data_IF_568145842561
#
_entry.id   IF_568145842561
#
_cell.length_a   1.000
_cell.length_b   1.000
_cell.length_c   1.000
_cell.angle_alpha   90.00
_cell.angle_beta   90.00
_cell.angle_gamma   90.00
#
_symmetry.space_group_name_H-M   'P 1'
#
loop_
_entity.id
_entity.type
_entity.pdbx_description
1 polymer ?
#
# COMPACT_ATOMS: atom_id res chain seq x y z
N UNK A 1 -17.44 -2.14 -38.09
CA UNK A 1 -16.84 -2.55 -37.36
C UNK A 1 -17.51 -1.81 -35.51
N UNK A 2 -18.61 -2.58 -34.92
CA UNK A 2 -18.94 -2.52 -33.84
C UNK A 2 -18.66 -3.18 -32.78
N UNK A 3 -17.44 -3.40 -32.47
CA UNK A 3 -17.00 -4.70 -31.39
C UNK A 3 -16.43 -3.59 -30.20
N UNK A 4 -16.78 -2.80 -30.14
CA UNK A 4 -16.84 -1.79 -29.01
C UNK A 4 -17.77 -1.26 -28.84
N UNK A 5 -18.90 -1.43 -28.99
CA UNK A 5 -19.96 -0.94 -28.51
C UNK A 5 -19.96 0.77 -28.48
N UNK A 6 -19.46 1.27 -29.73
CA UNK A 6 -19.11 2.56 -29.91
C UNK A 6 -19.44 2.96 -31.24
N UNK A 7 -20.64 3.42 -31.29
CA UNK A 7 -21.17 4.15 -33.03
C UNK A 7 -20.19 5.05 -33.43
N UNK A 8 -19.01 4.75 -34.19
CA UNK A 8 -17.64 5.64 -35.02
C UNK A 8 -18.45 7.05 -35.65
N UNK A 9 -19.65 6.30 -36.46
CA UNK A 9 -20.34 7.23 -37.05
C UNK A 9 -20.96 9.18 -36.79
N UNK A 10 -21.49 7.83 -35.59
CA UNK A 10 -22.06 9.63 -34.32
C UNK A 10 -21.15 10.59 -33.51
N UNK A 11 -19.46 9.69 -33.54
CA UNK A 11 -18.75 9.95 -32.39
C UNK A 11 -18.01 11.34 -34.26
N UNK A 12 -18.06 10.82 -35.05
CA UNK A 12 -16.91 11.61 -35.51
C UNK A 12 -17.51 12.37 -36.48
N UNK A 13 -19.09 12.62 -36.09
CA UNK A 13 -20.24 14.31 -36.77
C UNK A 13 -19.89 15.35 -35.62
N UNK A 14 -19.41 14.74 -34.43
CA UNK A 14 -19.05 15.57 -33.27
C UNK A 14 -17.97 16.55 -33.73
N UNK A 15 -18.37 17.93 -34.08
CA UNK A 15 -17.47 19.20 -34.27
C UNK A 15 -16.20 19.04 -33.43
N UNK A 16 -16.24 18.95 -32.40
CA UNK A 16 -14.90 18.85 -31.72
C UNK A 16 -14.77 17.45 -30.77
N UNK A 17 -14.12 16.55 -31.27
CA UNK A 17 -13.59 15.41 -30.38
C UNK A 17 -11.57 15.34 -30.08
N UNK A 18 -11.85 15.33 -28.94
CA UNK A 18 -10.24 15.06 -28.47
C UNK A 18 -10.07 13.05 -28.25
N UNK A 19 -8.89 13.02 -28.60
CA UNK A 19 -8.28 11.12 -27.96
C UNK A 19 -8.98 11.24 -26.90
N UNK A 20 -9.05 12.18 -25.69
CA UNK A 20 -9.80 11.69 -23.74
C UNK A 20 -11.01 11.42 -24.45
N UNK A 21 -11.74 12.01 -25.69
CA UNK A 21 -13.29 11.61 -25.15
C UNK A 21 -13.45 10.33 -25.70
N UNK A 22 -12.49 10.05 -26.98
CA UNK A 22 -12.64 8.25 -27.35
C UNK A 22 -11.91 7.28 -26.47
N UNK A 23 -11.39 7.31 -25.63
CA UNK A 23 -11.19 7.07 -24.36
C UNK A 23 -11.64 6.98 -23.46
N UNK A 24 -12.53 7.81 -23.20
CA UNK A 24 -13.38 7.60 -22.04
C UNK A 24 -15.13 6.82 -22.63
N UNK A 25 -15.03 7.17 -23.92
CA UNK A 25 -16.20 5.97 -24.39
C UNK A 25 -15.46 4.95 -24.42
N UNK A 26 -14.95 4.26 -24.99
CA UNK A 26 -13.97 2.76 -24.86
C UNK A 26 -14.21 2.65 -23.58
N UNK A 27 -13.73 3.36 -22.15
CA UNK A 27 -13.42 2.52 -21.31
C UNK A 27 -14.38 2.15 -19.72
N UNK A 28 -16.09 2.42 -20.75
CA UNK A 28 -17.21 2.51 -20.17
C UNK A 28 -17.27 3.12 -18.66
N UNK A 29 -18.49 3.53 -18.51
CA UNK A 29 -18.15 4.00 -16.70
C UNK A 29 -17.46 3.03 -15.86
N UNK A 30 -16.94 3.11 -15.10
CA UNK A 30 -16.67 2.02 -14.17
C UNK A 30 -16.60 3.06 -13.22
N UNK A 31 -16.62 2.48 -11.43
CA UNK A 31 -17.17 2.70 -10.48
C UNK A 31 -15.87 2.80 -10.07
N UNK A 32 -15.19 4.20 -9.33
CA UNK A 32 -14.02 4.93 -8.79
C UNK A 32 -13.90 4.08 -7.91
N UNK A 33 -12.90 3.26 -7.59
CA UNK A 33 -12.69 2.46 -6.90
C UNK A 33 -11.76 3.39 -5.02
N UNK A 34 -12.57 3.41 -4.21
CA UNK A 34 -12.29 4.04 -3.22
C UNK A 34 -10.87 4.02 -2.77
N UNK A 35 -10.19 3.12 -2.73
CA UNK A 35 -8.53 2.91 -2.91
C UNK A 35 -7.63 4.07 -3.42
N UNK A 36 -8.53 4.24 -4.78
CA UNK A 36 -7.49 5.09 -6.20
C UNK A 36 -6.88 6.23 -5.19
N UNK A 37 -6.96 7.00 -4.28
CA UNK A 37 -5.96 7.65 -3.61
C UNK A 37 -4.99 7.17 -3.26
N UNK A 38 -4.68 6.23 -2.96
CA UNK A 38 -3.54 5.40 -1.99
C UNK A 38 -3.01 4.66 -3.36
N UNK A 39 -2.82 4.14 -3.88
CA UNK A 39 -1.86 3.90 -5.17
C UNK A 39 -1.71 4.98 -5.83
N UNK A 40 -2.56 5.92 -6.67
CA UNK A 40 -2.46 6.74 -7.84
C UNK A 40 -2.06 7.62 -7.38
N UNK A 41 -0.91 8.19 -7.53
CA UNK A 41 -0.20 9.76 -7.10
C UNK A 41 0.32 9.71 -6.18
N UNK A 42 0.54 8.63 -5.36
CA UNK A 42 1.46 8.47 -4.22
C UNK A 42 2.49 8.21 -4.69
N UNK A 43 2.98 9.25 -3.48
CA UNK A 43 4.75 9.78 -3.97
C UNK A 43 5.92 8.78 -3.11
N UNK A 44 5.30 7.76 -2.91
CA UNK A 44 6.21 6.22 -2.80
C UNK A 44 6.75 5.79 -3.95
N UNK A 45 7.75 5.11 -3.43
CA UNK A 45 8.52 4.14 -4.56
C UNK A 45 7.69 3.62 -5.59
N UNK A 46 8.09 3.35 -6.60
CA UNK A 46 7.07 2.41 -7.66
C UNK A 46 6.83 1.02 -6.78
N UNK A 47 7.82 0.61 -6.56
CA UNK A 47 7.98 -1.22 -5.97
C UNK A 47 7.11 -1.17 -4.71
N UNK A 48 6.74 0.28 -3.99
CA UNK A 48 5.96 -0.33 -2.67
C UNK A 48 4.66 0.36 -2.91
N UNK A 49 4.32 1.31 -4.05
CA UNK A 49 2.95 1.50 -4.55
C UNK A 49 2.62 0.08 -5.56
N UNK A 50 3.37 -0.62 -5.85
CA UNK A 50 3.09 -1.78 -6.53
C UNK A 50 2.97 -2.88 -5.34
N UNK A 51 3.67 -2.99 -4.18
CA UNK A 51 2.80 -4.19 -3.60
C UNK A 51 1.93 -3.63 -2.44
N UNK A 52 1.79 -2.52 -2.48
CA UNK A 52 0.86 -1.90 -1.93
C UNK A 52 -0.65 -2.05 -2.69
N UNK A 53 -0.53 -2.18 -3.66
CA UNK A 53 -1.63 -2.58 -4.97
C UNK A 53 -2.24 -4.25 -5.19
N UNK A 54 -1.16 -4.48 -4.83
CA UNK A 54 -1.58 -6.37 -5.02
C UNK A 54 -2.06 -6.74 -3.71
N UNK A 55 -1.44 -5.60 -2.30
CA UNK A 55 -2.36 -6.09 -0.67
C UNK A 55 -3.55 -5.57 -1.25
N UNK A 56 -4.32 -4.77 -1.65
CA UNK A 56 -5.22 -3.91 -1.36
C UNK A 56 -6.12 -4.93 -2.66
N UNK A 57 -5.71 -5.39 -3.54
CA UNK A 57 -6.06 -6.92 -4.22
C UNK A 57 -6.49 -8.11 -3.31
N UNK A 58 -6.09 -8.25 -2.54
CA UNK A 58 -5.89 -9.62 -1.99
C UNK A 58 -4.84 -10.58 -2.86
N UNK A 59 -4.27 -9.92 -3.71
CA UNK A 59 -3.08 -10.74 -4.30
C UNK A 59 -1.73 -11.17 -3.91
N UNK A 60 -1.73 -11.31 -2.13
CA UNK A 60 -0.71 -12.08 -2.02
C UNK A 60 -0.44 -12.85 -1.73
N UNK A 61 0.80 -13.64 -1.51
CA UNK A 61 0.31 -14.95 -1.16
C UNK A 61 0.77 -15.48 0.06
N UNK A 62 0.14 -15.63 0.66
CA UNK A 62 0.09 -15.43 2.00
C UNK A 62 -0.17 -17.55 2.48
N UNK A 63 -0.20 -17.81 3.46
CA UNK A 63 -0.06 -19.26 3.50
C UNK A 63 -1.56 -19.95 3.91
N UNK A 64 -2.35 -18.95 3.90
CA UNK A 64 -3.93 -19.15 3.63
C UNK A 64 -4.29 -19.39 2.57
N UNK A 65 -3.79 -18.83 1.37
CA UNK A 65 -3.76 -18.50 0.03
C UNK A 65 -3.21 -20.42 -0.66
N UNK A 66 -1.99 -19.88 -0.43
CA UNK A 66 -0.98 -21.22 -0.69
C UNK A 66 -1.63 -22.38 -0.13
N UNK A 67 -2.18 -22.62 0.68
CA UNK A 67 -2.74 -23.54 1.57
C UNK A 67 -3.71 -24.02 0.39
N UNK A 68 -4.94 -23.07 -0.09
CA UNK A 68 -5.85 -23.81 -0.66
C UNK A 68 -5.56 -24.13 -2.20
N UNK A 69 -4.02 -23.78 -2.42
CA UNK A 69 -3.43 -24.46 -3.60
C UNK A 69 -2.45 -25.58 -3.64
N UNK A 70 -2.71 -25.95 -2.35
CA UNK A 70 -2.14 -27.35 -2.35
C UNK A 70 -0.39 -27.10 -2.44
N UNK A 71 0.18 -26.03 -2.05
CA UNK A 71 1.48 -25.67 -2.09
C UNK A 71 2.32 -25.78 -0.69
N UNK A 72 1.59 -25.62 0.53
CA UNK A 72 2.09 -25.50 1.84
C UNK A 72 0.95 -26.01 2.75
N UNK A 73 1.34 -26.98 3.74
CA UNK A 73 0.75 -27.42 4.33
C UNK A 73 0.61 -26.60 6.14
N UNK A 74 1.59 -25.89 5.76
CA UNK A 74 2.49 -24.87 6.88
C UNK A 74 1.48 -23.91 6.79
N UNK A 75 0.22 -23.40 8.33
CA UNK A 75 -0.44 -22.51 8.09
C UNK A 75 -0.16 -21.17 9.02
N UNK A 76 1.02 -21.29 9.91
CA UNK A 76 1.14 -20.62 11.14
C UNK A 76 2.00 -19.65 10.67
N UNK A 77 1.56 -17.89 10.53
CA UNK A 77 2.43 -17.27 10.35
C UNK A 77 4.34 -16.96 10.55
N UNK A 78 4.56 -17.21 9.04
CA UNK A 78 6.42 -17.47 9.64
C UNK A 78 7.23 -16.08 10.62
N UNK A 79 6.64 -15.09 10.57
CA UNK A 79 7.12 -14.31 11.44
C UNK A 79 6.73 -14.59 13.01
N UNK A 80 5.73 -14.03 13.12
CA UNK A 80 5.24 -14.55 15.32
C UNK A 80 5.01 -16.06 15.51
N UNK A 81 4.85 -17.04 14.42
CA UNK A 81 4.15 -18.70 14.67
C UNK A 81 3.36 -18.81 15.70
N UNK A 82 2.47 -17.91 15.96
CA UNK A 82 1.73 -18.16 16.79
C UNK A 82 0.03 -18.33 16.11
N UNK A 83 -0.31 -17.02 15.32
CA UNK A 83 -1.94 -17.27 14.29
C UNK A 83 -1.30 -17.46 13.45
N UNK A 84 -2.42 -18.27 12.37
CA UNK A 84 -2.22 -18.57 10.96
C UNK A 84 -2.40 -16.98 10.16
N UNK A 85 -1.65 -16.97 9.12
CA UNK A 85 -0.80 -16.10 7.94
C UNK A 85 -2.30 -15.74 7.00
N UNK A 86 -2.94 -14.68 7.62
CA UNK A 86 -4.35 -13.97 6.79
C UNK A 86 -3.41 -12.98 6.26
N UNK A 87 -4.03 -12.04 5.34
CA UNK A 87 -3.45 -11.17 4.81
C UNK A 87 -3.96 -9.40 6.08
N UNK A 88 -5.01 -10.19 6.45
CA UNK A 88 -4.88 -9.41 7.87
C UNK A 88 -4.11 -9.54 9.22
N UNK A 89 -3.61 -10.91 9.24
CA UNK A 89 -2.74 -11.33 10.07
C UNK A 89 -1.40 -10.50 9.67
N UNK A 90 -1.13 -10.64 8.39
CA UNK A 90 0.09 -10.33 8.01
C UNK A 90 0.40 -8.94 7.90
N UNK A 91 -0.51 -8.10 7.82
CA UNK A 91 -0.53 -6.81 7.60
C UNK A 91 -1.22 -6.00 8.78
N UNK A 92 0.01 -6.05 10.21
CA UNK A 92 -0.81 -4.76 11.11
C UNK A 92 -1.63 -6.35 12.48
N UNK A 93 -2.12 -7.54 12.31
CA UNK A 93 -2.59 -8.30 13.27
C UNK A 93 -1.40 -8.88 14.30
N UNK A 94 -0.20 -9.46 12.70
CA UNK A 94 0.35 -9.91 13.75
C UNK A 94 1.33 -9.43 14.69
N UNK A 95 1.80 -9.58 15.59
CA UNK A 95 2.49 -8.86 16.84
C UNK A 95 4.06 -8.20 16.85
N UNK A 96 4.62 -8.88 15.49
CA UNK A 96 5.72 -8.34 14.76
C UNK A 96 5.58 -7.59 14.23
N UNK A 97 4.65 -7.28 12.87
CA UNK A 97 4.24 -6.52 11.64
C UNK A 97 3.52 -4.95 12.74
N UNK A 98 2.68 -5.74 13.95
CA UNK A 98 2.00 -4.57 14.57
C UNK A 98 2.86 -3.99 14.74
N UNK A 99 3.75 -4.47 15.78
CA UNK A 99 4.87 -3.02 16.67
C UNK A 99 5.36 -2.43 15.38
N UNK A 100 5.52 -2.73 14.31
CA UNK A 100 6.51 -1.99 13.51
C UNK A 100 5.62 -1.00 12.68
N UNK A 101 3.95 -1.11 12.63
CA UNK A 101 3.19 -0.04 12.08
C UNK A 101 3.35 0.48 13.16
N UNK A 102 2.65 0.59 14.34
CA UNK A 102 2.63 1.54 15.58
C UNK A 102 3.93 2.25 15.62
N UNK A 103 5.09 2.07 15.37
CA UNK A 103 6.05 2.75 15.92
C UNK A 103 6.56 3.56 14.77
N UNK A 104 5.74 3.22 13.41
CA UNK A 104 5.68 4.30 12.07
C UNK A 104 4.71 5.33 12.62
N UNK A 105 3.72 4.71 13.62
CA UNK A 105 2.66 5.93 13.53
C UNK A 105 3.07 6.84 14.66
N UNK A 106 3.44 6.65 15.41
CA UNK A 106 4.24 7.54 16.62
C UNK A 106 5.37 8.21 15.82
N UNK A 107 6.04 7.92 14.82
CA UNK A 107 7.14 8.91 14.17
C UNK A 107 6.29 9.48 13.74
N UNK A 108 5.04 9.64 12.93
CA UNK A 108 4.18 10.55 12.48
C UNK A 108 3.43 11.29 13.14
N UNK A 109 3.68 10.87 14.31
CA UNK A 109 2.62 11.99 15.44
C UNK A 109 1.63 11.76 15.68
N UNK A 110 1.19 10.66 14.79
CA UNK A 110 -0.28 9.75 15.04
C UNK A 110 -0.10 8.83 16.23
N UNK A 111 -1.60 8.73 17.06
CA UNK A 111 -1.24 8.39 18.55
C UNK A 111 -2.75 7.37 18.38
N UNK A 112 -2.83 6.51 17.72
CA UNK A 112 -3.69 5.38 17.47
C UNK A 112 -3.21 3.81 17.83
N UNK A 113 -4.10 3.17 18.20
CA UNK A 113 -3.58 1.76 17.98
C UNK A 113 -3.30 1.44 16.57
N UNK A 114 -2.80 0.16 15.98
CA UNK A 114 -2.53 -0.31 15.11
C UNK A 114 -4.15 -1.31 14.63
N UNK A 115 -4.75 -0.99 13.76
CA UNK A 115 -6.27 -1.44 13.28
C UNK A 115 -5.90 -2.87 12.17
N UNK A 116 -6.50 -3.36 11.97
CA UNK A 116 -6.34 -5.00 11.10
C UNK A 116 -6.06 -4.66 9.68
N UNK A 117 -5.97 -5.25 8.56
CA UNK A 117 -5.65 -4.25 6.87
C UNK A 117 -6.88 -3.71 6.73
N UNK A 118 -8.06 -4.77 6.84
CA UNK A 118 -8.82 -4.04 6.17
C UNK A 118 -9.78 -2.11 6.75
N UNK A 119 -9.24 -2.79 7.79
CA UNK A 119 -9.61 -1.43 9.08
C UNK A 119 -8.51 -0.43 8.35
N UNK A 120 -7.66 -0.35 8.03
CA UNK A 120 -6.38 0.78 7.85
C UNK A 120 -6.39 0.57 6.87
N UNK A 121 -6.75 0.42 6.15
CA UNK A 121 -7.41 0.71 4.76
C UNK A 121 -8.47 1.79 4.52
N UNK A 122 -9.52 1.32 5.24
CA UNK A 122 -10.68 2.24 5.35
C UNK A 122 -10.52 3.17 5.89
N UNK A 123 -9.82 3.30 7.26
CA UNK A 123 -9.33 4.92 7.86
C UNK A 123 -8.19 5.70 6.41
N UNK A 124 -7.47 5.07 6.17
CA UNK A 124 -6.60 5.66 4.95
C UNK A 124 -7.51 6.00 3.51
N UNK A 125 -8.26 5.58 3.66
CA UNK A 125 -9.45 6.27 2.47
C UNK A 125 -10.18 7.45 2.80
N UNK A 126 -10.49 7.22 4.25
CA UNK A 126 -11.22 8.53 4.74
C UNK A 126 -10.48 9.45 5.36
N UNK A 127 -9.59 9.49 5.64
CA UNK A 127 -8.48 9.99 6.43
C UNK A 127 -7.38 10.76 5.93
N UNK A 128 -6.76 9.85 4.70
CA UNK A 128 -5.91 10.32 4.02
C UNK A 128 -6.15 10.18 2.55
N UNK A 129 -7.56 11.27 2.49
CA UNK A 129 -7.39 11.46 0.81
C UNK A 129 -7.19 12.56 0.49
N UNK A 130 -6.59 13.58 1.11
CA UNK A 130 -6.49 15.21 1.00
C UNK A 130 -4.79 15.23 -0.21
N UNK A 131 -5.17 15.94 -0.31
CA UNK A 131 -3.18 16.41 -0.82
C UNK A 131 -2.56 17.29 0.21
N UNK A 132 -3.36 16.73 1.32
CA UNK A 132 -1.79 17.31 2.30
C UNK A 132 -0.28 17.34 2.89
N UNK A 133 0.26 17.45 2.81
CA UNK A 133 1.64 17.32 3.26
C UNK A 133 1.51 15.74 4.69
N UNK A 134 0.73 15.67 5.33
CA UNK A 134 -0.10 14.61 5.99
C UNK A 134 -0.26 13.74 6.19
N UNK A 135 -1.34 13.54 5.15
CA UNK A 135 -1.96 12.40 4.23
C UNK A 135 -1.09 11.89 3.04
N UNK A 136 -0.06 12.94 2.20
CA UNK A 136 0.67 12.44 1.73
C UNK A 136 1.92 11.17 2.49
N UNK A 137 2.51 11.73 3.48
CA UNK A 137 3.37 11.14 4.13
C UNK A 137 3.02 10.05 4.61
N UNK A 138 1.65 10.01 4.83
CA UNK A 138 0.75 8.87 5.33
C UNK A 138 0.75 7.72 4.20
N UNK A 139 0.18 7.79 3.03
CA UNK A 139 0.36 7.12 2.20
C UNK A 139 1.62 6.18 1.49
N UNK A 140 2.60 7.31 1.59
CA UNK A 140 3.71 6.81 1.80
C UNK A 140 4.50 5.96 3.12
N UNK A 141 4.25 6.10 4.01
CA UNK A 141 4.62 5.45 5.12
C UNK A 141 4.06 3.75 4.76
N UNK A 142 2.56 4.12 4.45
CA UNK A 142 1.72 2.42 4.28
C UNK A 142 2.06 1.97 3.22
N UNK A 143 2.49 2.23 2.44
CA UNK A 143 2.86 1.31 0.89
C UNK A 143 4.13 1.09 1.33
N UNK A 144 5.50 1.89 2.32
CA UNK A 144 6.56 1.35 2.63
C UNK A 144 6.47 0.57 3.12
N UNK A 145 5.84 0.97 4.68
CA UNK A 145 5.80 -0.38 5.63
C UNK A 145 4.90 -1.76 5.11
N UNK A 146 3.81 -1.75 4.22
CA UNK A 146 3.49 -2.99 3.57
C UNK A 146 4.30 -3.67 2.82
N UNK A 147 5.34 -2.85 1.55
CA UNK A 147 6.72 -3.49 1.17
C UNK A 147 7.50 -4.05 1.82
N UNK A 148 7.96 -3.46 3.27
CA UNK A 148 9.06 -3.85 3.63
C UNK A 148 8.85 -4.95 4.78
N UNK A 149 7.55 -5.19 5.38
CA UNK A 149 6.92 -6.17 5.57
C UNK A 149 6.53 -7.37 4.86
N UNK A 150 6.19 -7.41 4.03
CA UNK A 150 6.40 -8.24 2.99
C UNK A 150 7.31 -8.83 2.07
N UNK A 151 9.14 -7.90 1.90
CA UNK A 151 10.12 -8.07 1.86
C UNK A 151 10.67 -8.98 3.01
N UNK A 152 10.45 -8.40 4.41
CA UNK A 152 11.05 -9.40 5.04
C UNK A 152 10.94 -10.45 5.42
N UNK A 153 8.94 -10.94 5.39
CA UNK A 153 8.35 -12.08 5.49
C UNK A 153 8.90 -13.32 4.02
N UNK A 154 8.98 -12.61 3.33
CA UNK A 154 9.91 -13.40 2.07
C UNK A 154 11.20 -13.73 2.44
N UNK A 155 12.31 -13.03 3.28
CA UNK A 155 13.44 -13.41 3.45
C UNK A 155 13.56 -14.54 4.49
N UNK A 156 12.53 -14.36 5.26
CA UNK A 156 12.34 -16.03 6.37
C UNK A 156 11.87 -16.88 6.00
N UNK A 157 10.76 -16.52 4.90
CA UNK A 157 11.09 -18.25 4.36
C UNK A 157 11.98 -18.87 3.48
N UNK A 158 12.57 -17.64 2.87
CA UNK A 158 13.23 -17.96 1.19
C UNK A 158 14.78 -18.14 1.61
N UNK A 159 14.84 -17.23 2.41
CA UNK A 159 16.15 -17.37 3.14
C UNK A 159 16.31 -17.78 4.59
N UNK A 160 15.64 -17.96 5.50
CA UNK A 160 15.38 -18.17 6.71
C UNK A 160 16.02 -16.68 7.40
N UNK A 161 16.24 -15.79 7.28
CA UNK A 161 16.89 -14.39 7.68
C UNK A 161 15.40 -13.57 8.27
N UNK A 162 15.30 -12.88 9.29
CA UNK A 162 14.95 -11.92 9.81
C UNK A 162 15.53 -11.09 10.80
N UNK A 163 15.17 -9.59 10.61
CA UNK A 163 16.05 -8.35 11.29
C UNK A 163 14.72 -8.52 12.39
N UNK A 164 15.30 -7.83 13.08
CA UNK A 164 15.13 -7.25 14.57
C UNK A 164 13.81 -6.48 14.04
N UNK A 165 12.80 -6.15 14.85
CA UNK A 165 11.70 -5.51 14.27
C UNK A 165 12.02 -3.90 14.46
N UNK A 166 13.34 -3.49 15.65
CA UNK A 166 14.12 -2.17 15.55
C UNK A 166 15.07 -1.64 14.30
N UNK A 167 15.37 -3.00 13.69
CA UNK A 167 15.94 -2.34 12.73
C UNK A 167 15.40 -2.16 11.22
N UNK A 168 14.28 -2.98 11.10
CA UNK A 168 13.00 -2.65 10.04
C UNK A 168 12.59 -1.60 10.52
N UNK A 169 12.02 -1.22 11.09
CA UNK A 169 11.44 0.06 11.79
C UNK A 169 12.23 1.62 11.43
N UNK A 170 13.51 1.20 11.79
CA UNK A 170 14.84 2.43 11.14
C UNK A 170 14.82 2.28 9.92
N UNK A 171 15.07 1.41 9.39
CA UNK A 171 15.67 0.94 7.88
C UNK A 171 14.09 2.09 7.21
N UNK A 172 12.75 1.33 7.65
CA UNK A 172 11.42 1.75 6.83
C UNK A 172 11.41 3.38 6.80
N UNK A 173 11.70 4.49 7.88
CA UNK A 173 11.86 5.39 8.09
C UNK A 173 12.77 5.62 7.68
N UNK A 174 13.96 5.92 7.36
CA UNK A 174 14.73 5.96 6.96
C UNK A 174 14.72 6.06 5.10
N UNK A 175 14.08 5.09 4.49
CA UNK A 175 13.61 5.12 3.64
C UNK A 175 12.09 5.98 2.81
N UNK A 176 11.50 6.22 3.79
CA UNK A 176 10.43 6.80 3.92
C UNK A 176 11.50 8.22 3.65
N UNK A 177 12.13 8.75 4.88
CA UNK A 177 12.54 10.03 4.64
C UNK A 177 13.42 10.54 3.35
N UNK A 178 14.33 9.51 3.13
CA UNK A 178 14.89 9.53 2.10
C UNK A 178 14.55 10.02 0.20
N UNK A 179 13.03 8.97 0.50
CA UNK A 179 12.01 9.28 -1.06
C UNK A 179 10.80 10.41 -0.86
N UNK A 180 10.80 10.75 0.33
CA UNK A 180 10.02 11.82 0.93
C UNK A 180 10.75 13.15 0.92
N UNK A 181 12.65 13.30 0.86
CA UNK A 181 13.06 14.85 0.61
C UNK A 181 12.86 15.13 -1.11
N UNK A 182 12.77 14.02 -1.74
CA UNK A 182 12.56 14.23 -3.27
C UNK A 182 11.75 14.93 -3.64
N UNK A 183 10.45 15.08 -2.71
CA UNK A 183 9.44 15.82 -2.67
C UNK A 183 9.81 16.97 -1.98
N UNK A 184 9.64 18.35 -3.11
CA UNK A 184 9.54 19.72 -2.19
C UNK A 184 8.50 19.95 -0.86
N UNK A 185 7.44 19.58 -1.47
CA UNK A 185 6.39 19.81 -0.51
C UNK A 185 6.30 19.12 0.80
N UNK A 186 6.99 17.95 0.86
CA UNK A 186 6.81 17.03 1.81
C UNK A 186 8.33 18.02 2.83
N UNK A 187 9.19 18.48 2.51
CA UNK A 187 10.56 18.82 3.41
C UNK A 187 10.21 19.27 4.24
N UNK A 188 9.81 20.52 4.40
CA UNK A 188 9.55 21.21 6.15
C UNK A 188 8.64 20.26 7.03
N UNK A 189 7.67 19.46 6.84
CA UNK A 189 7.23 18.56 7.63
C UNK A 189 8.23 17.54 8.42
N UNK A 190 8.61 16.68 7.49
CA UNK A 190 9.96 16.20 7.67
C UNK A 190 11.13 15.87 8.33
N UNK A 191 11.79 17.47 7.93
CA UNK A 191 12.42 18.13 9.26
C UNK A 191 11.57 18.44 10.99
N UNK A 192 10.05 18.37 10.61
CA UNK A 192 9.66 18.52 12.14
C UNK A 192 10.00 17.22 12.93
N UNK A 193 9.69 16.37 11.76
CA UNK A 193 9.35 14.88 12.34
C UNK A 193 10.85 14.00 12.41
N UNK A 194 11.21 14.36 13.79
CA UNK A 194 12.72 14.17 14.20
C UNK A 194 13.54 12.90 13.87
N UNK A 195 14.44 13.37 12.86
CA UNK A 195 14.67 12.09 11.50
C UNK A 195 15.74 11.58 13.31
N UNK A 196 15.10 10.03 13.06
CA UNK A 196 15.60 9.42 14.47
C UNK A 196 15.04 8.85 15.38
N UNK A 197 14.05 7.55 16.17
CA UNK A 197 14.31 7.44 16.97
C UNK A 197 15.49 6.74 17.32
#
# INVERSE_FOLDING_TARGET
>A
MIEAGINLEETLEKKHITISNIYKMLRKDHQKVHWRKLICNNGGMPKWTFILYMAILGKMNTRDRLARWGVTNELLCPMCKVEEESLEHMFFKCSFTAAIWSKVLQWMGITRQTMEWSQEIEWTCSNAKSRSTNSEIYRIALASCVYHVWQERNHKIFQHKQKQAGLLIKQTIQMICGRSYTLPKLRRRLEELNFYP
#
